data_IF_087274960922
#
_entry.id   IF_087274960922
#
_cell.length_a   1.000
_cell.length_b   1.000
_cell.length_c   1.000
_cell.angle_alpha   90.00
_cell.angle_beta   90.00
_cell.angle_gamma   90.00
#
_symmetry.space_group_name_H-M   'P 1'
#
loop_
_entity.id
_entity.type
_entity.pdbx_description
1 polymer ?
#
# COMPACT_ATOMS: atom_id res chain seq x y z
N UNK A 1 -13.21 -15.17 13.56
CA UNK A 1 -12.97 -16.54 13.07
C UNK A 1 -13.13 -17.09 14.38
N UNK A 2 -13.85 -17.94 14.75
CA UNK A 2 -14.37 -18.43 16.02
C UNK A 2 -13.73 -20.26 16.31
N UNK A 3 -12.97 -20.65 15.31
CA UNK A 3 -11.90 -21.77 15.92
C UNK A 3 -10.40 -21.26 16.46
N UNK A 4 -9.95 -21.27 17.48
CA UNK A 4 -8.78 -20.56 17.80
C UNK A 4 -7.47 -21.32 17.37
N UNK A 5 -7.55 -22.93 16.50
CA UNK A 5 -6.43 -23.57 15.78
C UNK A 5 -6.44 -22.59 14.80
N UNK A 6 -7.34 -22.21 13.85
CA UNK A 6 -7.42 -21.79 12.83
C UNK A 6 -6.83 -19.74 12.93
N UNK A 7 -7.11 -19.23 13.96
CA UNK A 7 -6.35 -18.14 14.05
C UNK A 7 -5.23 -17.81 14.37
N UNK A 8 -4.37 -19.24 15.20
CA UNK A 8 -3.19 -19.45 15.06
C UNK A 8 -2.46 -20.04 13.65
N UNK A 9 -3.22 -20.66 13.12
CA UNK A 9 -2.88 -20.43 11.89
C UNK A 9 -2.55 -19.34 11.12
N UNK A 10 -3.04 -18.39 10.78
CA UNK A 10 -3.51 -17.37 10.36
C UNK A 10 -2.96 -16.73 10.61
N UNK A 11 -2.54 -16.53 11.96
CA UNK A 11 -1.48 -15.45 13.09
C UNK A 11 -0.05 -16.01 12.23
N UNK A 12 0.16 -17.06 12.36
CA UNK A 12 1.76 -17.19 11.54
C UNK A 12 1.61 -16.93 10.59
N UNK A 13 0.60 -16.91 9.48
CA UNK A 13 0.97 -16.82 7.82
C UNK A 13 1.23 -15.38 8.24
N UNK A 14 0.30 -14.49 8.53
CA UNK A 14 0.64 -13.18 8.61
C UNK A 14 2.06 -12.79 9.49
N UNK A 15 2.62 -13.09 10.55
CA UNK A 15 3.73 -12.85 10.56
C UNK A 15 4.67 -13.39 9.85
N UNK A 16 4.78 -14.89 9.29
CA UNK A 16 6.09 -14.78 8.30
C UNK A 16 5.68 -13.51 6.77
N UNK A 17 4.13 -13.01 5.94
CA UNK A 17 4.38 -12.05 5.26
C UNK A 17 4.68 -11.00 6.20
N UNK A 18 4.98 -10.74 7.34
CA UNK A 18 5.24 -9.28 7.83
C UNK A 18 7.00 -9.34 7.55
N UNK A 19 7.31 -10.36 8.59
CA UNK A 19 8.98 -10.70 8.37
C UNK A 19 9.49 -10.78 6.85
N UNK A 20 8.99 -11.42 5.93
CA UNK A 20 9.21 -10.84 4.63
C UNK A 20 9.24 -9.72 4.30
N UNK A 21 8.40 -8.93 4.15
CA UNK A 21 7.90 -7.10 4.19
C UNK A 21 8.53 -6.24 4.92
N UNK A 22 9.10 -6.39 5.98
CA UNK A 22 9.91 -6.05 7.16
C UNK A 22 11.32 -5.97 7.22
N UNK A 23 11.70 -7.49 6.10
CA UNK A 23 13.20 -7.76 6.34
C UNK A 23 14.10 -7.29 6.39
N UNK A 24 14.16 -5.78 5.09
CA UNK A 24 14.68 -4.37 5.03
C UNK A 24 15.05 -4.01 6.15
N UNK A 25 13.85 -3.30 6.83
CA UNK A 25 13.71 -2.65 7.93
C UNK A 25 14.41 -3.20 8.82
N UNK A 26 14.15 -4.54 9.17
CA UNK A 26 15.18 -5.37 10.41
C UNK A 26 16.46 -5.12 10.37
N UNK A 27 16.93 -5.09 8.81
CA UNK A 27 18.49 -5.04 8.63
C UNK A 27 18.88 -3.34 8.42
N UNK A 28 18.21 -2.38 8.14
CA UNK A 28 18.60 -1.20 8.16
C UNK A 28 18.83 -0.84 9.67
N UNK A 29 18.14 -1.49 10.57
CA UNK A 29 17.52 -0.91 12.38
C UNK A 29 18.41 -1.07 13.26
N UNK A 30 19.11 -2.16 12.47
CA UNK A 30 20.25 -3.03 13.01
C UNK A 30 19.34 -4.44 14.36
N UNK A 31 18.02 -4.86 14.03
CA UNK A 31 17.32 -5.08 15.01
C UNK A 31 18.55 -6.08 15.80
N UNK A 32 17.79 -6.41 17.13
CA UNK A 32 18.00 -7.88 17.73
C UNK A 32 16.65 -8.87 17.19
N UNK A 33 17.15 -10.07 17.75
CA UNK A 33 16.35 -11.21 17.22
C UNK A 33 15.02 -10.92 18.19
N UNK A 34 15.28 -10.59 19.65
CA UNK A 34 14.23 -10.20 20.34
C UNK A 34 13.45 -8.57 19.78
N UNK A 35 13.73 -8.02 19.24
CA UNK A 35 12.99 -6.97 18.66
C UNK A 35 12.52 -6.92 17.56
N UNK A 36 12.97 -7.71 16.83
CA UNK A 36 12.04 -8.49 15.64
C UNK A 36 11.35 -8.89 15.88
N UNK A 37 11.10 -10.02 16.86
CA UNK A 37 9.96 -10.73 17.35
C UNK A 37 8.71 -10.01 17.69
N UNK A 38 9.16 -9.45 18.82
CA UNK A 38 8.47 -7.96 19.18
C UNK A 38 7.80 -7.24 18.14
N UNK A 39 8.38 -6.94 17.20
CA UNK A 39 7.89 -5.48 16.50
C UNK A 39 7.17 -6.70 15.34
N UNK A 40 7.54 -7.72 15.03
CA UNK A 40 6.59 -8.42 14.09
C UNK A 40 5.35 -9.31 14.56
N UNK A 41 5.38 -9.40 16.02
CA UNK A 41 4.01 -9.69 16.87
C UNK A 41 3.00 -8.79 16.61
N UNK A 42 3.27 -7.35 17.45
CA UNK A 42 2.53 -6.41 17.06
C UNK A 42 2.17 -6.13 16.04
N UNK A 43 3.22 -5.73 14.94
CA UNK A 43 2.20 -5.73 13.81
C UNK A 43 1.54 -6.67 13.45
N UNK A 44 1.67 -8.17 13.49
CA UNK A 44 0.64 -9.02 12.88
C UNK A 44 -0.38 -8.96 13.98
N UNK A 45 -0.60 -8.59 15.16
CA UNK A 45 -1.56 -8.42 16.12
C UNK A 45 -2.59 -7.47 15.49
N UNK A 46 -1.97 -6.59 15.13
CA UNK A 46 -2.59 -5.22 14.14
C UNK A 46 -3.37 -5.25 13.06
N UNK A 47 -2.43 -6.24 12.40
CA UNK A 47 -3.47 -6.35 11.22
C UNK A 47 -4.37 -7.38 11.19
N UNK A 48 -4.29 -8.23 12.39
CA UNK A 48 -5.19 -9.34 12.79
C UNK A 48 -6.63 -8.29 13.16
N UNK A 49 -6.36 -7.77 14.23
CA UNK A 49 -7.42 -6.73 14.71
C UNK A 49 -8.03 -6.00 13.50
N UNK A 50 -7.35 -5.29 12.41
CA UNK A 50 -8.16 -4.43 11.33
C UNK A 50 -9.05 -5.92 10.20
N UNK A 51 -8.33 -6.62 10.15
CA UNK A 51 -9.17 -7.80 9.85
C UNK A 51 -10.27 -8.08 10.51
N UNK A 52 -10.41 -8.23 11.91
CA UNK A 52 -11.47 -9.01 12.57
C UNK A 52 -12.68 -7.59 12.23
N UNK A 53 -12.20 -6.41 12.27
CA UNK A 53 -12.60 -4.96 12.59
C UNK A 53 -13.71 -5.11 11.05
N UNK A 54 -12.89 -5.02 9.43
CA UNK A 54 -13.42 -4.61 8.81
C UNK A 54 -14.32 -6.37 7.99
N UNK A 55 -14.22 -7.31 8.83
CA UNK A 55 -14.87 -8.42 8.69
C UNK A 55 -16.34 -8.26 9.50
N UNK A 56 -16.09 -7.87 10.75
CA UNK A 56 -17.44 -7.44 11.28
C UNK A 56 -18.25 -6.35 10.99
N UNK A 57 -17.62 -5.53 9.90
CA UNK A 57 -18.17 -4.18 9.23
C UNK A 57 -19.33 -4.76 8.06
N UNK A 58 -18.58 -6.09 7.13
CA UNK A 58 -19.22 -6.55 6.36
C UNK A 58 -20.30 -7.78 6.64
N UNK A 59 -20.35 -8.06 7.83
CA UNK A 59 -21.37 -9.33 8.41
C UNK A 59 -22.57 -8.92 8.56
N UNK A 60 -22.83 -7.72 9.27
CA UNK A 60 -23.62 -7.05 9.48
C UNK A 60 -23.80 -5.96 9.19
N UNK A 61 -24.77 -5.46 7.63
CA UNK A 61 -25.07 -4.09 7.42
C UNK A 61 -25.76 -3.14 8.68
N UNK A 62 -25.39 -2.54 9.29
CA UNK A 62 -25.89 -1.93 10.38
C UNK A 62 -25.80 -0.10 9.66
N UNK A 63 -26.58 0.30 8.84
CA UNK A 63 -26.67 1.55 8.55
C UNK A 63 -26.57 2.22 10.20
N UNK A 64 -25.42 3.10 10.16
CA UNK A 64 -24.88 3.95 11.17
C UNK A 64 -23.30 3.52 11.66
N UNK A 65 -22.62 2.77 11.31
CA UNK A 65 -21.29 1.76 12.41
C UNK A 65 -20.15 2.90 11.06
N UNK A 66 -20.01 4.03 10.42
CA UNK A 66 -18.78 4.40 9.61
C UNK A 66 -17.86 4.99 11.01
N UNK A 67 -18.66 6.17 11.68
CA UNK A 67 -17.92 7.13 12.53
C UNK A 67 -17.71 6.07 13.71
N UNK A 68 -18.10 5.35 14.54
CA UNK A 68 -17.44 4.19 15.51
C UNK A 68 -16.35 3.64 15.15
N UNK A 69 -16.74 3.34 13.98
CA UNK A 69 -15.42 2.39 13.27
C UNK A 69 -13.85 3.01 12.97
N UNK A 70 -14.22 4.49 12.58
CA UNK A 70 -13.19 5.36 11.90
C UNK A 70 -12.18 5.53 13.14
N UNK A 71 -13.14 5.48 14.52
CA UNK A 71 -12.56 6.25 15.91
C UNK A 71 -11.88 4.71 16.24
N UNK A 72 -12.11 3.36 16.40
CA UNK A 72 -11.85 2.27 16.80
C UNK A 72 -10.73 1.89 15.85
N UNK A 73 -11.05 2.37 14.55
CA UNK A 73 -9.17 2.21 13.62
C UNK A 73 -8.20 2.70 14.35
N UNK A 74 -9.01 4.69 14.26
CA UNK A 74 -7.57 5.71 14.53
C UNK A 74 -7.11 4.92 16.18
N UNK A 75 -7.92 4.40 16.94
CA UNK A 75 -7.34 4.47 18.20
C UNK A 75 -6.33 3.14 18.52
N UNK A 76 -6.81 2.16 17.47
CA UNK A 76 -5.91 0.91 17.67
C UNK A 76 -4.95 1.28 16.71
N UNK A 77 -4.60 2.12 15.71
CA UNK A 77 -3.42 2.66 15.36
C UNK A 77 -2.54 3.16 16.41
N UNK A 78 -3.08 4.76 17.15
CA UNK A 78 -2.60 5.43 18.01
C UNK A 78 -1.96 3.78 18.82
N UNK A 79 -3.08 3.47 19.22
CA UNK A 79 -2.32 1.94 20.74
C UNK A 79 -0.86 1.16 19.94
N UNK A 80 -0.85 0.70 18.77
CA UNK A 80 0.29 0.10 17.81
C UNK A 80 1.08 0.77 17.90
N UNK A 81 1.34 2.39 17.11
CA UNK A 81 1.91 3.14 17.26
C UNK A 81 3.02 3.70 18.73
N UNK A 82 2.10 3.32 20.08
CA UNK A 82 2.59 3.73 21.24
C UNK A 82 3.26 2.63 21.12
N UNK A 83 2.68 1.23 21.41
CA UNK A 83 3.81 0.15 21.22
C UNK A 83 4.67 -0.22 20.74
N UNK A 84 4.92 0.36 19.44
CA UNK A 84 6.03 0.41 18.34
C UNK A 84 6.98 1.46 19.22
N UNK A 85 6.58 1.96 19.74
CA UNK A 85 7.68 3.49 19.94
C UNK A 85 8.57 3.25 21.08
N UNK A 86 7.66 2.67 22.15
CA UNK A 86 7.80 1.96 23.57
C UNK A 86 9.20 0.94 23.04
N UNK A 87 9.09 0.11 21.98
CA UNK A 87 9.77 -0.75 21.96
C UNK A 87 11.21 -0.04 21.35
N UNK A 88 11.02 0.86 19.93
CA UNK A 88 12.06 1.36 19.56
C UNK A 88 12.75 2.34 19.87
N UNK A 89 12.11 2.74 20.51
CA UNK A 89 12.38 4.50 20.88
C UNK A 89 11.94 5.75 20.28
N UNK A 90 11.81 6.91 20.39
CA UNK A 90 12.29 7.85 19.22
C UNK A 90 12.57 7.72 18.00
N UNK A 91 13.48 7.80 18.13
CA UNK A 91 14.58 7.65 16.74
C UNK A 91 13.93 6.59 15.65
N UNK A 92 14.17 5.66 16.18
CA UNK A 92 13.81 4.64 15.42
C UNK A 92 12.35 4.33 14.85
N UNK A 93 11.53 4.91 15.85
CA UNK A 93 9.80 4.75 15.35
C UNK A 93 9.77 5.99 14.34
N UNK A 94 10.24 7.05 14.26
CA UNK A 94 10.28 8.27 13.34
C UNK A 94 11.02 7.78 11.77
N UNK A 95 11.99 6.39 12.48
CA UNK A 95 12.52 5.36 10.12
C UNK A 95 11.26 4.80 10.64
N UNK A 96 10.76 4.06 11.29
CA UNK A 96 9.19 2.66 11.18
C UNK A 96 8.39 3.53 10.31
N UNK A 97 7.82 4.99 10.85
CA UNK A 97 7.00 5.78 10.68
C UNK A 97 7.22 6.28 8.56
N UNK A 98 8.59 6.40 8.61
CA UNK A 98 8.73 6.77 6.96
C UNK A 98 8.88 5.52 6.42
N UNK A 99 9.36 4.35 7.24
CA UNK A 99 9.27 3.22 6.12
C UNK A 99 7.97 2.63 5.99
N UNK A 100 7.17 2.69 6.99
CA UNK A 100 5.17 2.77 6.69
C UNK A 100 4.88 3.50 5.57
N UNK A 101 5.41 4.99 5.48
CA UNK A 101 4.72 6.04 4.44
C UNK A 101 5.25 5.61 3.22
N UNK A 102 6.33 5.10 2.71
CA UNK A 102 7.24 4.76 1.62
C UNK A 102 6.91 2.78 1.33
N UNK A 103 6.23 2.24 2.35
CA UNK A 103 6.58 0.91 1.66
C UNK A 103 5.82 0.60 0.76
N UNK A 104 4.92 1.09 -0.09
CA UNK A 104 4.68 0.53 -1.49
C UNK A 104 5.77 0.95 -2.35
N UNK A 105 6.09 1.96 -2.15
CA UNK A 105 7.45 2.46 -3.22
C UNK A 105 8.47 1.03 -3.32
N UNK A 106 9.08 1.20 -1.93
CA UNK A 106 9.63 0.13 -1.78
C UNK A 106 9.67 -1.18 -2.13
N UNK A 107 7.97 -1.54 -2.16
CA UNK A 107 8.12 -3.03 -2.82
C UNK A 107 7.78 -2.91 -4.05
N UNK A 108 7.25 -1.73 -4.71
CA UNK A 108 7.65 -1.77 -6.33
C UNK A 108 9.23 -1.96 -6.55
N UNK A 109 9.95 -0.85 -5.85
CA UNK A 109 11.49 -1.33 -6.41
C UNK A 109 12.02 -2.74 -5.79
N UNK A 110 11.64 -3.31 -4.87
CA UNK A 110 11.84 -4.73 -4.90
C UNK A 110 12.05 -5.83 -5.84
N UNK A 111 10.36 -5.20 -6.16
CA UNK A 111 9.74 -6.29 -7.61
C UNK A 111 10.67 -5.63 -8.72
N UNK A 112 11.64 -4.23 -9.18
CA UNK A 112 12.09 -4.37 -10.31
C UNK A 112 13.74 -4.51 -10.00
N UNK A 113 14.00 -4.76 -8.95
CA UNK A 113 15.35 -5.35 -8.84
C UNK A 113 15.14 -6.80 -9.09
N UNK A 114 14.10 -7.74 -8.63
CA UNK A 114 13.99 -8.99 -9.08
C UNK A 114 13.96 -9.15 -11.01
N UNK A 115 13.13 -8.05 -11.08
CA UNK A 115 13.07 -8.33 -12.59
C UNK A 115 14.24 -7.95 -13.00
N UNK A 116 15.19 -7.34 -12.94
CA UNK A 116 16.46 -6.72 -13.45
C UNK A 116 17.72 -8.04 -13.05
N UNK A 117 17.35 -8.51 -11.83
CA UNK A 117 18.18 -9.31 -11.78
C UNK A 117 17.47 -10.80 -12.84
N UNK A 118 16.53 -11.30 -12.41
CA UNK A 118 16.48 -12.25 -13.85
C UNK A 118 17.03 -11.88 -15.63
N UNK A 119 17.30 -10.80 -15.67
CA UNK A 119 17.62 -10.63 -16.79
C UNK A 119 19.56 -9.91 -16.72
N UNK A 120 20.09 -10.35 -15.43
CA UNK A 120 21.55 -10.14 -14.91
C UNK A 120 21.76 -8.44 -15.67
N UNK A 121 20.61 -8.01 -14.66
CA UNK A 121 21.15 -6.40 -14.53
C UNK A 121 20.93 -6.10 -13.41
N UNK A 122 21.25 -6.86 -11.85
CA UNK A 122 21.26 -6.40 -10.50
C UNK A 122 21.15 -4.95 -10.21
N UNK A 123 20.52 -4.48 -9.59
CA UNK A 123 20.81 -3.11 -8.80
C UNK A 123 21.43 -3.06 -7.81
N UNK A 124 22.88 -2.74 -7.86
CA UNK A 124 23.19 -1.97 -6.92
C UNK A 124 22.20 -1.52 -5.38
N UNK A 125 22.99 -1.87 -4.14
CA UNK A 125 21.96 -1.11 -3.06
C UNK A 125 22.20 0.30 -3.05
N UNK A 126 23.05 0.81 -3.26
CA UNK A 126 23.22 2.55 -3.74
C UNK A 126 22.07 2.86 -5.01
N UNK A 127 21.87 2.21 -5.69
CA UNK A 127 20.91 2.88 -7.19
C UNK A 127 19.47 2.63 -5.83
N UNK A 128 19.42 1.34 -5.27
CA UNK A 128 17.90 1.16 -4.79
C UNK A 128 17.71 2.13 -3.72
N UNK A 129 18.65 3.05 -3.13
CA UNK A 129 18.76 3.81 -2.09
C UNK A 129 18.32 5.15 -3.20
N UNK A 130 19.30 5.16 -4.12
CA UNK A 130 18.67 6.71 -4.88
C UNK A 130 17.15 6.38 -5.61
N UNK A 131 17.22 5.63 -5.64
CA UNK A 131 15.40 5.51 -6.63
C UNK A 131 14.55 5.42 -5.37
N UNK A 132 14.48 5.22 -4.44
CA UNK A 132 13.67 5.31 -3.08
C UNK A 132 13.61 7.20 -3.03
N UNK A 133 14.81 7.62 -2.72
CA UNK A 133 14.87 8.45 -2.97
C UNK A 133 13.84 9.54 -3.72
N UNK A 134 14.48 9.51 -4.79
CA UNK A 134 13.84 9.83 -6.14
C UNK A 134 12.04 9.87 -6.03
N UNK A 135 11.49 8.66 -5.98
CA UNK A 135 10.17 8.38 -5.73
C UNK A 135 9.59 9.19 -4.75
N UNK A 136 10.23 9.28 -3.42
CA UNK A 136 9.78 9.79 -2.19
C UNK A 136 9.74 11.30 -2.29
N UNK A 137 10.45 12.36 -3.09
CA UNK A 137 10.53 13.47 -3.62
C UNK A 137 9.34 13.76 -4.84
N UNK A 138 9.92 12.90 -5.90
CA UNK A 138 8.45 13.27 -6.77
C UNK A 138 7.06 12.72 -6.24
N UNK A 139 7.25 12.31 -5.47
CA UNK A 139 5.59 12.11 -4.81
C UNK A 139 5.01 12.98 -3.81
N UNK A 140 6.34 13.54 -3.08
CA UNK A 140 6.23 15.17 -2.30
C UNK A 140 6.00 15.86 -3.03
N UNK A 141 6.47 16.08 -4.17
CA UNK A 141 6.42 17.50 -5.24
C UNK A 141 4.94 17.56 -6.25
N UNK A 142 4.50 16.06 -6.45
CA UNK A 142 3.38 15.98 -7.14
C UNK A 142 2.29 15.15 -6.13
N UNK A 143 1.73 15.39 -5.20
CA UNK A 143 1.28 14.25 -4.05
C UNK A 143 -0.52 13.65 -4.82
N UNK A 144 -0.39 12.94 -4.92
CA UNK A 144 -1.33 11.68 -5.46
C UNK A 144 -2.94 12.55 -5.43
N UNK A 145 -3.93 12.41 -5.57
CA UNK A 145 -5.09 12.67 -6.19
C UNK A 145 -6.01 11.87 -5.45
N UNK A 146 -5.21 10.48 -5.10
CA UNK A 146 -6.23 9.49 -4.37
C UNK A 146 -4.96 9.35 -3.00
N UNK A 147 -4.87 9.41 -1.98
CA UNK A 147 -3.59 9.41 -1.10
C UNK A 147 -3.70 7.54 -0.92
N UNK A 148 -2.40 7.10 -1.30
CA UNK A 148 -2.19 5.65 -0.78
C UNK A 148 -1.39 5.54 0.51
N UNK A 149 -1.40 6.57 1.24
CA UNK A 149 -0.98 6.14 2.63
C UNK A 149 -2.43 6.27 3.79
N UNK A 150 -2.80 5.13 4.59
CA UNK A 150 -3.52 4.99 5.09
C UNK A 150 -3.88 6.17 5.98
N UNK A 151 -3.10 7.16 6.41
CA UNK A 151 -3.66 8.12 7.30
C UNK A 151 -4.27 9.28 7.02
N UNK A 152 -3.78 9.32 5.36
CA UNK A 152 -4.37 10.74 4.69
C UNK A 152 -5.33 10.16 4.09
N UNK A 153 -5.84 9.18 3.96
CA UNK A 153 -7.12 8.41 3.85
C UNK A 153 -8.42 9.51 4.61
N UNK A 154 -8.83 10.34 3.27
CA UNK A 154 -10.24 10.91 4.10
C UNK A 154 -11.33 9.88 4.43
N UNK A 155 -11.99 10.50 5.09
CA UNK A 155 -13.12 9.55 5.90
C UNK A 155 -14.37 9.19 4.86
N UNK A 156 -14.86 10.39 3.87
CA UNK A 156 -15.73 10.05 3.34
C UNK A 156 -14.53 9.52 1.32
N UNK A 157 -13.84 7.53 1.75
CA UNK A 157 -13.94 7.50 0.68
C UNK A 157 -14.66 7.50 -0.83
N UNK A 158 -15.83 7.65 -0.86
CA UNK A 158 -16.84 7.48 -1.62
C UNK A 158 -16.78 8.98 -2.33
N UNK A 159 -15.98 10.31 -1.96
CA UNK A 159 -15.94 11.54 -2.52
C UNK A 159 -14.97 11.62 -3.47
N UNK A 160 -13.67 10.90 -3.00
CA UNK A 160 -12.42 10.53 -3.80
C UNK A 160 -12.74 9.57 -4.88
N UNK A 161 -13.71 8.49 -5.59
CA UNK A 161 -13.44 7.42 -6.16
C UNK A 161 -14.55 8.33 -7.08
N UNK A 162 -14.59 9.67 -7.40
CA UNK A 162 -15.64 10.25 -8.53
C UNK A 162 -15.01 9.66 -10.08
N UNK A 163 -15.69 9.53 -11.47
CA UNK A 163 -15.04 9.04 -12.68
C UNK A 163 -14.14 10.48 -12.82
N UNK A 164 -13.97 11.36 -12.28
CA UNK A 164 -13.29 12.25 -12.53
C UNK A 164 -11.69 12.70 -11.70
N UNK A 165 -12.19 12.17 -10.32
CA UNK A 165 -10.60 11.90 -9.99
C UNK A 165 -9.90 10.57 -10.07
N UNK A 166 -11.04 9.34 -10.63
CA UNK A 166 -10.07 8.58 -10.97
C UNK A 166 -9.31 8.73 -12.71
N UNK A 167 -9.48 9.81 -13.13
CA UNK A 167 -9.21 10.15 -14.11
C UNK A 167 -7.85 11.08 -14.13
N UNK A 168 -8.03 11.95 -12.91
CA UNK A 168 -7.18 13.04 -12.81
C UNK A 168 -5.83 11.91 -11.96
N UNK A 169 -6.55 10.83 -10.91
CA UNK A 169 -5.42 9.88 -10.86
C UNK A 169 -4.55 9.14 -11.60
N UNK A 170 -5.21 8.40 -12.58
CA UNK A 170 -4.25 8.40 -13.98
C UNK A 170 -3.48 9.22 -14.58
N UNK A 171 -3.85 10.42 -14.60
CA UNK A 171 -2.87 11.32 -15.17
C UNK A 171 -1.91 11.44 -14.44
N UNK A 172 -2.22 11.92 -13.21
CA UNK A 172 -0.98 12.00 -11.59
C UNK A 172 -0.53 10.51 -11.93
N UNK A 173 -0.13 9.32 -12.24
CA UNK A 173 0.30 8.18 -12.50
C UNK A 173 1.42 8.51 -13.66
N UNK A 174 1.04 8.93 -14.58
CA UNK A 174 1.57 8.94 -15.91
C UNK A 174 2.62 10.52 -15.42
N UNK A 175 2.12 11.33 -14.85
CA UNK A 175 3.41 12.29 -14.72
C UNK A 175 3.89 11.79 -14.03
N UNK A 176 3.85 11.09 -12.59
CA UNK A 176 4.93 10.66 -11.70
C UNK A 176 5.32 9.56 -12.32
N UNK A 177 5.57 8.89 -13.06
CA UNK A 177 6.37 8.24 -13.67
C UNK A 177 6.84 8.17 -14.44
N UNK A 178 6.70 9.18 -15.06
CA UNK A 178 7.88 10.04 -16.16
C UNK A 178 8.98 10.60 -15.53
N UNK A 179 8.10 11.66 -14.17
CA UNK A 179 9.14 12.46 -13.71
C UNK A 179 10.13 11.53 -12.99
N UNK A 180 9.78 9.80 -12.45
CA UNK A 180 10.59 9.07 -11.33
C UNK A 180 11.92 8.87 -12.25
N UNK A 181 10.72 8.19 -13.47
CA UNK A 181 12.01 7.89 -14.95
C UNK A 181 12.90 8.63 -15.46
N UNK A 182 12.74 9.99 -16.08
CA UNK A 182 13.74 10.81 -16.02
C UNK A 182 15.07 11.04 -15.20
N UNK A 183 14.47 11.01 -13.46
CA UNK A 183 15.26 11.28 -12.85
C UNK A 183 16.16 10.10 -12.90
N UNK A 184 15.43 8.82 -12.36
CA UNK A 184 16.24 7.35 -12.97
C UNK A 184 17.83 7.06 -13.65
N UNK A 185 17.46 7.97 -14.86
CA UNK A 185 18.62 7.83 -15.96
C UNK A 185 19.70 8.43 -15.23
N UNK A 186 19.84 9.03 -14.46
CA UNK A 186 20.56 9.76 -14.05
C UNK A 186 21.83 8.89 -13.25
N UNK A 187 21.32 7.56 -12.57
CA UNK A 187 21.69 6.77 -11.81
C UNK A 187 21.58 5.26 -12.28
N UNK A 188 21.00 4.72 -13.42
CA UNK A 188 20.52 3.95 -13.57
C UNK A 188 21.14 3.67 -15.11
N UNK A 189 22.03 2.26 -15.33
CA UNK A 189 22.79 2.29 -16.88
C UNK A 189 21.82 2.05 -17.84
N UNK A 190 21.90 2.45 -19.07
CA UNK A 190 20.79 2.28 -20.34
C UNK A 190 20.18 0.58 -20.59
N UNK A 191 20.76 -0.11 -19.91
CA UNK A 191 20.18 -1.47 -20.14
C UNK A 191 19.22 -1.70 -19.23
N UNK A 192 19.57 -1.35 -17.64
CA UNK A 192 18.74 -1.11 -16.58
C UNK A 192 17.42 -0.47 -16.39
N UNK A 193 18.05 1.49 -17.76
CA UNK A 193 16.27 1.96 -17.64
C UNK A 193 15.69 1.27 -18.85
N UNK A 194 16.27 1.15 -19.87
CA UNK A 194 15.43 0.60 -21.05
C UNK A 194 14.15 -0.57 -19.64
N UNK A 195 14.95 -1.82 -19.00
CA UNK A 195 14.21 -2.61 -18.80
C UNK A 195 13.31 -2.02 -17.42
N UNK A 196 13.97 -1.24 -16.73
CA UNK A 196 13.00 -0.39 -16.22
C UNK A 196 11.83 0.40 -16.57
N UNK A 197 11.44 1.23 -17.97
CA UNK A 197 10.54 1.27 -18.64
C UNK A 197 9.66 0.62 -19.08
N UNK A 198 9.97 -0.80 -19.49
CA UNK A 198 9.32 -1.77 -19.86
C UNK A 198 8.47 -2.19 -18.28
N UNK A 199 8.99 -2.70 -17.41
CA UNK A 199 8.07 -2.97 -16.51
C UNK A 199 7.34 -1.82 -15.48
N UNK A 200 7.99 -0.76 -15.68
CA UNK A 200 6.48 0.71 -15.12
C UNK A 200 5.69 0.76 -16.40
N UNK A 201 5.67 0.43 -17.51
CA UNK A 201 4.83 0.33 -18.30
C UNK A 201 4.07 -0.87 -18.11
N UNK A 202 4.75 -1.99 -17.84
CA UNK A 202 3.45 -3.19 -17.67
C UNK A 202 2.48 -2.84 -16.26
N UNK A 203 3.49 -2.50 -15.09
CA UNK A 203 2.39 -1.88 -13.88
C UNK A 203 2.00 -0.62 -14.22
N UNK A 204 1.80 0.28 -14.61
CA UNK A 204 1.25 0.88 -14.65
C UNK A 204 -0.29 1.02 -15.97
N UNK A 205 -0.04 0.34 -17.05
CA UNK A 205 -1.20 -0.81 -17.87
C UNK A 205 -2.37 -1.52 -16.95
N UNK A 206 -1.71 -2.16 -15.57
CA UNK A 206 -2.26 -2.98 -15.04
C UNK A 206 -3.12 -2.20 -14.16
N UNK A 207 -2.38 -0.80 -13.12
CA UNK A 207 -2.87 -0.25 -12.26
C UNK A 207 -4.07 0.78 -12.78
N UNK A 208 -3.54 1.16 -14.24
CA UNK A 208 -4.98 1.97 -14.73
C UNK A 208 -6.04 0.57 -15.20
N UNK A 209 -5.75 -0.08 -15.75
CA UNK A 209 -7.17 -1.12 -15.84
C UNK A 209 -7.80 -1.22 -14.46
N UNK A 210 -7.10 -1.55 -12.93
CA UNK A 210 -7.84 -1.78 -12.43
C UNK A 210 -8.91 -0.38 -11.66
N UNK A 211 -8.28 0.70 -12.00
CA UNK A 211 -8.91 1.90 -12.07
C UNK A 211 -10.07 1.99 -12.82
N UNK A 212 -9.84 1.60 -14.02
CA UNK A 212 -10.89 1.92 -15.20
C UNK A 212 -12.40 0.67 -14.76
N UNK A 213 -11.46 -0.10 -14.17
CA UNK A 213 -12.83 -1.32 -13.59
C UNK A 213 -13.18 -1.03 -12.53
N UNK A 214 -12.44 -0.39 -11.52
CA UNK A 214 -13.26 0.42 -10.42
C UNK A 214 -14.16 1.85 -10.86
N UNK A 215 -14.04 2.70 -11.58
CA UNK A 215 -14.75 3.39 -12.53
C UNK A 215 -16.30 3.38 -13.11
N UNK A 216 -15.73 1.84 -13.76
CA UNK A 216 -17.15 1.36 -14.30
C UNK A 216 -18.11 0.69 -13.19
N UNK A 217 -17.46 0.11 -11.79
CA UNK A 217 -18.60 -0.27 -11.00
C UNK A 217 -19.17 0.66 -10.19
N UNK A 218 -18.15 1.99 -9.80
CA UNK A 218 -18.52 3.40 -9.04
C UNK A 218 -19.72 3.85 -9.85
N UNK A 219 -19.37 4.16 -11.21
CA UNK A 219 -20.43 4.93 -12.08
C UNK A 219 -21.52 4.15 -12.50
N UNK A 220 -21.56 2.74 -12.56
CA UNK A 220 -22.62 2.04 -12.80
C UNK A 220 -23.70 1.43 -11.94
N UNK A 221 -23.41 1.76 -10.36
CA UNK A 221 -24.04 1.84 -9.12
C UNK A 221 -24.86 3.40 -9.12
N UNK A 222 -24.32 4.42 -10.01
CA UNK A 222 -25.88 5.50 -10.43
C UNK A 222 -26.25 5.36 -11.71
N UNK A 223 -26.21 4.32 -12.36
CA UNK A 223 -27.71 4.32 -13.31
C UNK A 223 -28.64 3.65 -12.51
N UNK A 224 -29.61 4.04 -12.15
CA UNK A 224 -31.10 3.64 -11.93
C UNK A 224 -31.43 3.17 -13.38
N UNK A 225 -31.29 1.74 -13.79
CA UNK A 225 -32.06 0.85 -14.88
C UNK A 225 -32.30 -0.14 -14.27
N UNK A 226 -33.73 -0.23 -13.13
CA UNK A 226 -34.53 -0.81 -13.48
C UNK A 226 -35.10 -1.56 -14.57
N UNK A 227 -34.65 -2.86 -14.70
CA UNK A 227 -34.85 -3.69 -16.00
C UNK A 227 -36.22 -3.53 -15.90
N UNK A 228 -36.92 -3.07 -17.37
CA UNK A 228 -38.48 -2.47 -17.82
C UNK A 228 -38.47 -4.46 -18.04
N UNK A 229 -39.50 -4.65 -17.48
CA UNK A 229 -40.44 -6.03 -17.45
C UNK A 229 -40.83 -6.24 -19.26
N UNK A 230 -40.16 -6.95 -19.59
CA UNK A 230 -41.34 -6.96 -21.09
C UNK A 230 -42.53 -7.18 -21.48
N UNK A 231 -43.00 -6.85 -22.52
CA UNK A 231 -44.71 -6.68 -22.46
C UNK A 231 -45.03 -7.94 -22.31
N UNK A 232 -45.76 -8.44 -22.00
CA UNK A 232 -46.11 -10.06 -22.47
C UNK A 232 -47.15 -10.00 -23.85
N UNK A 233 -47.14 -11.39 -24.39
CA UNK A 233 -47.92 -11.61 -25.13
C UNK A 233 -48.87 -12.34 -24.56
#
# INVERSE_FOLDING_TARGET
MKDPSMREMVRGQQKAAINMMYSGFFKELNLSSEEKEKLSGILTDSQLKNIEHVQGLFGEQKEGAGEDTQKLVEDAKKQTDAEIKALLGDERFAQYEDYQKNLGDRMQLDQLKTHLEAQNLALQDQQMTQLLQIMKEEKAAVPPVIPSDASQVPKNMKALMTSENLDKQMQWMDDYNRRVFDRAGQILSPEQLKQYHEFQDQQSAMQKFGLKMAREMFGAGNSGNTPAAPPGK
#
